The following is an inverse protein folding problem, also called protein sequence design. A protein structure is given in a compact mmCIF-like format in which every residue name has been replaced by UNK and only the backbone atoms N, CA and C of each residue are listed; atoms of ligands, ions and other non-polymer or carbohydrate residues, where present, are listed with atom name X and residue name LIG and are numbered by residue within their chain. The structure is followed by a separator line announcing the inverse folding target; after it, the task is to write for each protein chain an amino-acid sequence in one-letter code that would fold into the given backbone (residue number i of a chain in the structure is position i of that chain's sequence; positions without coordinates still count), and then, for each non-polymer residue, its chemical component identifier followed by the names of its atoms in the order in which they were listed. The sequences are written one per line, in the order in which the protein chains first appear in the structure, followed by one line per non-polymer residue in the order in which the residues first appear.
data_IF_711193058448
#
_entry.id   IF_711193058448
#
_cell.length_a   1.000
_cell.length_b   1.000
_cell.length_c   1.000
_cell.angle_alpha   90.00
_cell.angle_beta   90.00
_cell.angle_gamma   90.00
#
_symmetry.space_group_name_H-M   'P 1'
#
loop_
_entity.id
_entity.type
_entity.pdbx_description
1 polymer ?
#
# COMPACT_ATOMS: atom_id res chain seq x y z
N UNK A 1 -12.84 -0.04 -18.90
CA UNK A 1 -12.97 -0.54 -17.44
C UNK A 1 -13.04 0.52 -17.01
N UNK A 2 -14.12 0.92 -16.63
CA UNK A 2 -14.46 2.15 -15.72
C UNK A 2 -14.56 1.51 -14.18
N UNK A 3 -14.71 -0.13 -14.53
CA UNK A 3 -15.08 -0.43 -12.78
C UNK A 3 -13.89 -0.80 -11.56
N UNK A 4 -12.74 -0.34 -12.33
CA UNK A 4 -11.33 -0.83 -11.41
C UNK A 4 -10.94 0.49 -10.62
N UNK A 5 -11.77 1.72 -10.82
CA UNK A 5 -11.27 2.71 -9.85
C UNK A 5 -12.23 2.76 -8.38
N UNK A 6 -12.85 2.13 -8.42
CA UNK A 6 -13.04 1.92 -6.77
C UNK A 6 -12.81 0.17 -6.30
N UNK A 7 -11.60 0.24 -7.09
CA UNK A 7 -11.37 -1.40 -6.34
C UNK A 7 -10.60 -0.82 -5.46
N UNK A 8 -10.27 -1.70 -4.42
CA UNK A 8 -8.76 -1.96 -3.52
C UNK A 8 -7.67 -3.10 -4.47
N UNK A 9 -6.89 -2.74 -4.88
CA UNK A 9 -5.98 -3.67 -5.23
C UNK A 9 -4.74 -4.20 -4.46
N UNK A 10 -4.40 -5.54 -3.96
CA UNK A 10 -3.27 -6.07 -3.50
C UNK A 10 -2.53 -6.90 -4.25
N UNK A 11 -1.20 -6.45 -4.54
CA UNK A 11 -0.19 -7.14 -4.97
C UNK A 11 1.10 -6.89 -5.10
N UNK A 12 1.95 -7.49 -6.21
CA UNK A 12 3.33 -6.72 -6.35
C UNK A 12 3.59 -5.65 -7.30
N UNK A 13 4.17 -4.69 -6.83
CA UNK A 13 4.03 -3.26 -7.62
C UNK A 13 5.91 -3.30 -7.43
N UNK A 14 6.17 -3.04 -8.81
CA UNK A 14 7.86 -2.38 -9.69
C UNK A 14 7.82 -1.12 -9.24
N UNK A 15 8.32 -0.59 -8.24
CA UNK A 15 8.33 0.80 -8.10
C UNK A 15 10.05 1.13 -8.14
N UNK A 16 10.22 2.49 -8.52
CA UNK A 16 11.17 3.39 -8.90
C UNK A 16 11.75 4.44 -7.81
N UNK A 17 12.81 4.48 -7.18
CA UNK A 17 13.39 5.53 -5.78
C UNK A 17 14.09 5.98 -6.71
N UNK A 18 15.17 6.78 -5.86
CA UNK A 18 16.53 7.90 -6.63
C UNK A 18 17.53 6.97 -6.90
N UNK A 19 17.27 5.42 -5.86
CA UNK A 19 18.76 4.63 -6.44
C UNK A 19 18.39 3.94 -6.97
N UNK A 20 17.30 3.61 -7.87
CA UNK A 20 16.85 2.35 -9.26
C UNK A 20 15.72 1.64 -9.13
N UNK A 21 15.08 0.96 -9.74
CA UNK A 21 14.05 0.27 -9.95
C UNK A 21 13.91 -1.04 -8.93
N UNK A 22 13.28 -1.40 -8.13
CA UNK A 22 13.13 -2.65 -7.19
C UNK A 22 11.07 -2.75 -7.22
N UNK A 23 11.38 -4.30 -6.97
CA UNK A 23 10.06 -4.88 -6.62
C UNK A 23 9.53 -5.36 -5.18
N UNK A 24 8.37 -4.65 -5.02
CA UNK A 24 7.51 -4.23 -3.52
C UNK A 24 6.73 -5.37 -3.41
N UNK A 25 6.76 -6.24 -2.61
CA UNK A 25 5.21 -7.53 -2.56
C UNK A 25 3.60 -6.86 -1.48
N UNK A 26 3.57 -7.28 -1.64
CA UNK A 26 2.28 -6.93 -0.41
C UNK A 26 1.58 -5.86 -0.56
N UNK A 27 1.94 -5.13 -1.52
CA UNK A 27 1.28 -3.65 -1.69
C UNK A 27 -0.27 -3.35 -1.88
N UNK A 28 -0.94 -2.64 -1.06
CA UNK A 28 -2.07 -2.05 -1.42
C UNK A 28 -1.63 -1.03 -1.78
N UNK A 29 -2.78 -0.55 -3.18
CA UNK A 29 -2.83 0.36 -4.02
C UNK A 29 -4.36 0.60 -4.81
N UNK A 30 -4.61 1.61 -5.56
CA UNK A 30 -5.67 1.84 -6.34
C UNK A 30 -5.05 1.89 -7.98
N UNK A 31 -5.61 1.66 -9.14
CA UNK A 31 -5.82 1.26 -10.39
C UNK A 31 -5.25 3.21 -10.95
N UNK A 32 -5.39 3.82 -10.01
CA UNK A 32 -5.07 5.18 -10.31
C UNK A 32 -3.95 5.79 -9.48
N UNK A 33 -3.31 5.04 -8.68
CA UNK A 33 -2.10 5.53 -8.14
C UNK A 33 -1.33 5.55 -8.68
N UNK A 34 0.01 6.68 -9.17
CA UNK A 34 0.82 7.27 -9.81
C UNK A 34 1.81 6.64 -9.04
N UNK A 35 1.90 6.70 -7.86
CA UNK A 35 3.08 6.92 -6.25
C UNK A 35 2.28 5.92 -5.34
N UNK A 36 3.83 5.35 -4.96
CA UNK A 36 3.04 4.42 -3.45
C UNK A 36 3.86 4.63 -2.64
N UNK A 37 3.66 5.17 -1.45
CA UNK A 37 4.48 5.57 -0.49
C UNK A 37 5.71 6.64 -0.50
N UNK A 38 5.38 7.59 -1.78
CA UNK A 38 6.27 8.17 -2.27
C UNK A 38 7.58 8.16 -3.06
N UNK A 39 7.03 6.66 -3.95
CA UNK A 39 7.80 5.78 -4.83
C UNK A 39 6.60 5.65 -5.81
N UNK A 40 7.87 6.53 -6.82
CA UNK A 40 6.96 6.06 -8.50
C UNK A 40 6.49 4.70 -8.72
N UNK A 41 5.18 4.80 -8.99
CA UNK A 41 5.09 2.91 -9.65
C UNK A 41 4.73 3.32 -10.93
N UNK A 42 6.19 2.00 -11.92
CA UNK A 42 6.46 1.76 -12.96
C UNK A 42 5.77 1.42 -13.56
N UNK A 43 5.37 -0.28 -12.77
CA UNK A 43 4.44 -1.36 -13.32
C UNK A 43 3.86 -2.33 -12.03
N UNK A 44 2.52 -2.64 -12.41
CA UNK A 44 1.81 -3.61 -11.56
C UNK A 44 2.40 -5.08 -12.43
N UNK A 45 2.72 -5.79 -11.19
CA UNK A 45 3.51 -7.25 -11.85
C UNK A 45 2.40 -8.10 -11.64
N UNK A 46 1.49 -8.02 -10.72
CA UNK A 46 0.43 -8.93 -9.86
C UNK A 46 -0.38 -8.25 -9.24
N UNK A 47 -1.62 -8.61 -9.05
CA UNK A 47 -2.56 -7.86 -7.78
C UNK A 47 -3.89 -8.79 -8.28
N UNK A 48 -4.66 -8.87 -7.12
CA UNK A 48 -6.04 -9.32 -6.86
C UNK A 48 -6.18 -7.95 -6.21
N UNK A 49 -7.79 -8.32 -6.35
CA UNK A 49 -9.05 -7.51 -5.49
C UNK A 49 -9.25 -7.89 -4.17
N UNK A 50 -9.13 -6.66 -3.31
CA UNK A 50 -9.53 -7.23 -2.04
C UNK A 50 -10.53 -6.51 -1.46
N UNK A 51 -11.04 -5.65 -2.26
CA UNK A 51 -12.51 -4.92 -1.94
C UNK A 51 -13.11 -3.99 -3.23
N UNK A 52 -13.85 -3.51 -2.51
CA UNK A 52 -14.29 -1.70 -3.38
C UNK A 52 -14.68 -1.02 -2.10
N UNK A 53 -13.87 0.20 -2.79
CA UNK A 53 -13.75 1.58 -1.94
C UNK A 53 -15.60 2.05 -2.41
N UNK A 54 -16.20 1.33 -1.02
CA UNK A 54 -17.72 2.05 -1.13
C UNK A 54 -17.48 3.42 -0.83
N UNK A 55 -18.50 4.22 -2.13
CA UNK A 55 -18.20 5.93 -1.87
C UNK A 55 -19.15 6.64 -0.49
N UNK A 56 -19.53 5.56 0.11
CA UNK A 56 -20.28 5.81 1.06
C UNK A 56 -19.76 5.41 2.27
N UNK A 57 -19.78 6.58 3.11
CA UNK A 57 -18.86 6.57 4.19
C UNK A 57 -17.35 7.02 4.50
N UNK A 58 -17.03 8.02 4.64
CA UNK A 58 -15.71 8.42 5.11
C UNK A 58 -15.06 8.04 5.92
N UNK A 59 -14.18 7.57 5.79
CA UNK A 59 -13.27 6.93 7.16
C UNK A 59 -12.99 5.44 6.56
N UNK A 60 -11.95 5.27 6.15
CA UNK A 60 -11.52 4.13 6.27
C UNK A 60 -10.19 4.53 6.88
N UNK A 61 -10.11 4.66 7.95
CA UNK A 61 -8.90 4.81 8.99
C UNK A 61 -8.35 3.66 8.67
N UNK A 62 -7.35 2.83 7.88
CA UNK A 62 -6.21 1.76 8.30
C UNK A 62 -5.37 1.92 9.35
N UNK A 63 -6.19 1.39 10.21
CA UNK A 63 -5.38 0.86 11.47
C UNK A 63 -4.06 -0.37 11.20
N UNK A 64 -3.40 0.13 10.71
CA UNK A 64 -1.79 -0.50 10.70
C UNK A 64 -1.84 -0.99 12.28
N UNK A 65 -1.87 -2.30 12.48
CA UNK A 65 -2.02 -2.69 13.90
C UNK A 65 -0.12 -2.70 13.80
N UNK A 66 0.12 -2.07 14.71
CA UNK A 66 1.97 -2.16 14.71
C UNK A 66 2.21 -2.99 15.58
N UNK A 67 2.02 -3.87 15.42
CA UNK A 67 2.08 -5.25 16.54
C UNK A 67 3.67 -5.69 16.07
N UNK A 68 4.64 -4.60 16.58
CA UNK A 68 5.75 -5.26 16.65
C UNK A 68 6.84 -3.63 16.25
N UNK A 69 7.49 -3.12 17.64
CA UNK A 69 8.77 -2.40 17.64
C UNK A 69 8.83 -2.98 18.73
N UNK A 70 10.10 -3.84 19.00
CA UNK A 70 10.77 -4.20 20.29
C UNK A 70 11.41 -3.28 20.23
N UNK A 71 11.63 -2.75 21.28
CA UNK A 71 12.57 -1.71 22.32
C UNK A 71 12.44 -1.98 23.62
N UNK A 72 13.30 -2.92 24.08
CA UNK A 72 13.99 -3.07 25.23
C UNK A 72 14.69 -1.42 25.55
N UNK A 73 14.53 -0.59 26.79
CA UNK A 73 14.74 0.63 26.97
C UNK A 73 14.45 0.58 28.42
N UNK A 74 16.02 0.25 29.14
CA UNK A 74 15.29 0.02 30.68
C UNK A 74 15.24 0.87 31.71
N UNK A 75 14.34 0.56 32.32
CA UNK A 75 13.88 1.06 33.74
C UNK A 75 14.96 1.89 34.06
N UNK A 76 14.42 3.01 34.35
CA UNK A 76 14.90 4.06 35.60
C UNK A 76 15.32 4.06 36.88
N UNK A 77 16.63 4.03 37.13
CA UNK A 77 17.12 4.40 38.68
C UNK A 77 17.08 5.62 39.17
#
# INVERSE_FOLDING_TARGET
MKDLENKILFGNLNLKNKKGTYIKKDCVFCINDIEHKGEKIIKVLDYKIIGTKNKSKGFTEVKISNEKRNKITGAYE
#
